data_IF_297933648738
#
_entry.id   IF_297933648738
#
_cell.length_a   1.000
_cell.length_b   1.000
_cell.length_c   1.000
_cell.angle_alpha   90.00
_cell.angle_beta   90.00
_cell.angle_gamma   90.00
#
_symmetry.space_group_name_H-M   'P 1'
#
loop_
_entity.id
_entity.type
_entity.pdbx_description
1 polymer ?
#
# COMPACT_ATOMS: atom_id res chain seq x y z
N UNK A 1 -26.62 27.94 81.73
CA UNK A 1 -25.06 27.35 81.29
C UNK A 1 -25.15 26.20 80.35
N UNK A 2 -25.32 25.96 78.97
CA UNK A 2 -24.85 24.71 78.11
C UNK A 2 -23.22 24.36 78.36
N UNK A 3 -23.51 23.11 78.01
CA UNK A 3 -22.32 22.33 76.87
C UNK A 3 -22.45 20.89 77.02
N UNK A 4 -23.32 20.59 76.31
CA UNK A 4 -23.16 19.30 75.17
C UNK A 4 -21.49 19.19 74.77
N UNK A 5 -21.19 18.00 74.59
CA UNK A 5 -19.99 17.58 73.60
C UNK A 5 -20.46 16.89 72.17
N UNK A 6 -19.98 16.76 71.49
CA UNK A 6 -20.09 16.47 70.13
C UNK A 6 -19.19 15.40 69.59
N UNK A 7 -19.97 14.04 69.89
CA UNK A 7 -18.46 12.38 69.28
C UNK A 7 -19.34 12.47 67.94
N UNK A 8 -17.46 13.25 67.18
CA UNK A 8 -17.21 13.22 65.61
C UNK A 8 -16.74 11.94 65.48
N UNK A 9 -18.10 11.34 64.81
CA UNK A 9 -17.61 10.26 63.81
C UNK A 9 -17.07 10.53 62.51
N UNK A 10 -15.47 9.99 62.50
CA UNK A 10 -14.54 10.50 61.15
C UNK A 10 -14.29 8.50 60.27
N UNK A 11 -15.28 9.66 59.07
CA UNK A 11 -15.81 8.55 58.24
C UNK A 11 -14.49 8.41 57.28
N UNK A 12 -13.74 7.69 57.63
CA UNK A 12 -12.54 6.83 56.57
C UNK A 12 -13.34 6.47 54.89
N UNK A 13 -12.99 8.03 54.43
CA UNK A 13 -13.19 7.37 52.66
C UNK A 13 -12.09 6.66 51.83
N UNK A 14 -12.56 5.54 51.92
CA UNK A 14 -11.71 4.79 51.29
C UNK A 14 -11.67 5.27 49.41
N UNK A 15 -10.70 5.84 49.26
CA UNK A 15 -10.69 6.17 47.67
C UNK A 15 -9.89 4.85 47.36
N UNK A 16 -10.44 4.24 46.61
CA UNK A 16 -10.05 2.97 45.27
C UNK A 16 -9.99 3.83 44.24
N UNK A 17 -8.02 3.91 44.42
CA UNK A 17 -7.36 4.40 43.36
C UNK A 17 -7.89 3.52 41.83
N UNK A 18 -9.04 3.70 41.32
CA UNK A 18 -9.03 2.90 39.65
C UNK A 18 -7.66 2.84 39.60
N UNK A 19 -6.90 1.83 39.17
CA UNK A 19 -6.34 1.69 37.77
C UNK A 19 -6.67 1.60 36.53
N UNK A 20 -6.70 2.82 36.17
CA UNK A 20 -6.88 2.66 34.97
C UNK A 20 -6.03 1.79 34.01
N UNK A 21 -7.25 0.80 33.61
CA UNK A 21 -6.46 -0.09 32.77
C UNK A 21 -5.96 0.38 31.29
N UNK A 22 -4.67 0.19 31.49
CA UNK A 22 -3.97 0.95 29.94
C UNK A 22 -4.92 0.43 28.84
N UNK A 23 -4.98 1.49 28.14
CA UNK A 23 -6.38 1.76 26.78
C UNK A 23 -5.59 0.52 25.63
N UNK A 24 -6.56 -0.24 25.32
CA UNK A 24 -6.11 -1.37 24.72
C UNK A 24 -5.58 -1.14 23.53
N UNK A 25 -4.27 -1.21 23.21
CA UNK A 25 -3.38 -1.32 21.99
C UNK A 25 -4.04 -1.04 20.90
N UNK A 26 -3.71 0.54 20.11
CA UNK A 26 -4.49 1.06 19.10
C UNK A 26 -4.24 0.04 17.86
N UNK A 27 -4.99 -0.27 17.01
CA UNK A 27 -4.85 -0.88 15.43
C UNK A 27 -4.79 0.48 14.40
N UNK A 28 -3.57 0.11 13.25
CA UNK A 28 -3.20 0.39 12.36
C UNK A 28 -3.61 -0.65 10.95
N UNK A 29 -3.93 0.67 10.13
CA UNK A 29 -4.18 0.06 8.75
C UNK A 29 -3.52 1.28 8.05
N UNK A 30 -2.37 0.84 6.84
CA UNK A 30 -2.09 1.17 5.93
C UNK A 30 -2.24 1.26 4.84
N UNK A 31 -3.15 1.87 3.94
CA UNK A 31 -4.07 2.03 2.80
C UNK A 31 -3.32 2.35 2.16
N UNK A 32 -2.24 1.63 0.74
CA UNK A 32 -1.84 2.74 -0.31
C UNK A 32 -2.89 2.46 -1.42
N UNK A 33 -2.95 3.91 -1.66
CA UNK A 33 -3.26 3.75 -3.33
C UNK A 33 -2.54 4.30 -4.55
N UNK A 34 -2.08 3.36 -5.42
CA UNK A 34 -0.77 3.47 -6.21
C UNK A 34 -1.16 4.64 -7.36
N UNK A 35 -0.01 5.51 -7.51
CA UNK A 35 -0.17 6.90 -8.62
C UNK A 35 -1.01 8.17 -7.98
N UNK A 36 -1.41 8.22 -7.34
CA UNK A 36 -2.50 9.00 -6.36
C UNK A 36 -1.65 10.52 -6.10
N UNK A 37 -1.04 11.54 -7.00
CA UNK A 37 -0.49 12.86 -6.91
C UNK A 37 -1.12 13.39 -5.85
N UNK A 38 -0.45 14.38 -5.07
CA UNK A 38 -1.04 15.44 -4.50
C UNK A 38 -2.11 16.30 -4.19
N UNK A 39 -2.32 16.28 -5.52
CA UNK A 39 -3.62 17.40 -6.31
C UNK A 39 -4.84 16.75 -6.49
N UNK A 40 -5.32 15.36 -6.20
CA UNK A 40 -6.54 14.79 -5.84
C UNK A 40 -6.76 15.13 -4.51
N UNK A 41 -6.14 15.71 -2.94
CA UNK A 41 -7.03 16.36 -2.07
C UNK A 41 -6.35 17.95 -2.33
N UNK A 42 -5.82 18.75 -3.12
CA UNK A 42 -5.51 19.98 -3.25
C UNK A 42 -6.78 20.52 -3.86
N UNK A 43 -7.45 21.36 -3.78
CA UNK A 43 -8.46 21.92 -4.50
C UNK A 43 -7.92 22.01 -6.31
N UNK A 44 -9.40 21.17 -6.50
CA UNK A 44 -8.96 21.68 -8.39
C UNK A 44 -9.85 20.75 -9.01
N UNK A 45 -9.89 20.22 -10.28
CA UNK A 45 -10.14 18.59 -10.88
C UNK A 45 -10.31 17.81 -9.79
N UNK A 46 -10.79 16.95 -9.50
CA UNK A 46 -10.08 15.73 -8.69
C UNK A 46 -11.42 14.75 -9.12
N UNK A 47 -10.67 13.18 -9.06
CA UNK A 47 -11.32 12.29 -9.12
C UNK A 47 -12.30 11.85 -7.97
N UNK A 48 -11.61 12.17 -6.93
CA UNK A 48 -12.44 12.02 -5.70
C UNK A 48 -13.52 12.97 -5.07
N UNK A 49 -14.84 12.24 -5.49
CA UNK A 49 -15.98 13.06 -5.41
C UNK A 49 -16.14 13.41 -4.10
N UNK A 50 -17.16 14.71 -3.94
CA UNK A 50 -17.50 15.06 -2.60
C UNK A 50 -18.30 13.81 -1.55
N UNK A 51 -18.13 12.73 -2.05
CA UNK A 51 -18.80 11.86 -0.82
C UNK A 51 -17.37 10.63 -0.51
N UNK A 52 -16.58 11.17 -0.62
CA UNK A 52 -15.17 10.40 -0.46
C UNK A 52 -15.11 10.32 0.63
N UNK A 53 -14.01 8.39 0.73
CA UNK A 53 -13.62 8.46 2.10
C UNK A 53 -12.65 8.66 2.71
N UNK A 54 -11.52 8.51 1.34
CA UNK A 54 -10.27 8.99 1.73
C UNK A 54 -10.33 10.75 2.25
N UNK A 55 -11.44 11.58 1.22
CA UNK A 55 -11.57 12.79 1.89
C UNK A 55 -11.80 12.59 3.44
N UNK A 56 -12.90 13.16 3.73
CA UNK A 56 -13.23 12.01 4.81
C UNK A 56 -12.24 11.90 5.99
N UNK A 57 -11.46 10.76 5.73
CA UNK A 57 -10.42 10.46 6.34
C UNK A 57 -9.24 11.53 6.43
N UNK A 58 -8.87 12.22 5.17
CA UNK A 58 -8.40 13.86 5.59
C UNK A 58 -8.89 14.80 6.09
N UNK A 59 -10.06 15.11 6.26
CA UNK A 59 -11.11 16.08 7.28
C UNK A 59 -10.89 15.83 8.46
N UNK A 60 -11.15 14.57 8.83
CA UNK A 60 -11.11 13.99 10.13
C UNK A 60 -10.03 13.95 10.89
N UNK A 61 -8.80 13.92 9.80
CA UNK A 61 -7.52 13.13 10.27
C UNK A 61 -6.37 14.23 10.15
N UNK A 62 -5.04 13.90 9.76
CA UNK A 62 -4.00 15.21 9.70
C UNK A 62 -4.03 14.55 7.64
N UNK A 63 -3.53 15.55 6.72
CA UNK A 63 -2.82 15.29 5.43
C UNK A 63 -2.18 16.09 5.35
N UNK A 64 -0.47 15.60 4.76
CA UNK A 64 0.28 16.51 4.38
C UNK A 64 -0.24 16.95 2.84
N UNK A 65 0.15 18.31 2.91
CA UNK A 65 -0.14 18.48 1.40
C UNK A 65 0.90 18.36 0.25
N UNK A 66 1.62 17.73 0.66
CA UNK A 66 2.97 17.66 -0.31
C UNK A 66 3.77 16.35 0.80
N UNK A 67 4.02 15.47 0.13
CA UNK A 67 4.80 14.16 0.36
C UNK A 67 6.19 14.50 -0.75
N UNK A 68 7.45 13.87 -0.03
CA UNK A 68 8.62 14.23 -1.56
C UNK A 68 9.03 12.33 -1.14
N UNK A 69 9.04 12.37 -2.47
CA UNK A 69 9.12 10.91 -2.84
C UNK A 69 10.44 10.09 -2.93
N UNK A 70 10.77 9.31 -3.44
CA UNK A 70 12.18 8.57 -3.22
C UNK A 70 12.68 8.66 -4.85
N UNK A 71 13.92 8.31 -5.08
CA UNK A 71 14.46 8.32 -6.71
C UNK A 71 14.89 6.86 -6.65
N UNK A 72 14.45 6.04 -7.71
CA UNK A 72 12.84 6.49 -8.20
C UNK A 72 11.58 6.58 -8.15
N UNK A 73 10.66 7.61 -8.44
CA UNK A 73 9.78 7.90 -8.22
C UNK A 73 8.72 6.58 -8.75
N UNK A 74 8.80 5.38 -8.07
CA UNK A 74 7.72 4.19 -8.69
C UNK A 74 7.70 3.37 -8.09
N UNK A 75 6.41 2.43 -8.24
CA UNK A 75 6.15 1.81 -7.27
C UNK A 75 6.78 1.19 -6.02
N UNK A 76 7.65 0.03 -6.56
CA UNK A 76 8.19 -0.99 -5.66
C UNK A 76 9.20 -0.01 -4.24
N UNK A 77 10.55 0.67 -5.14
CA UNK A 77 11.03 1.72 -4.45
C UNK A 77 10.60 2.58 -3.07
N UNK A 78 9.23 3.16 -3.63
CA UNK A 78 8.15 3.67 -2.70
C UNK A 78 7.43 3.17 -1.69
N UNK A 79 6.94 2.26 -2.30
CA UNK A 79 6.30 1.18 -1.37
C UNK A 79 7.10 0.22 -0.41
N UNK A 80 8.87 0.10 -0.46
CA UNK A 80 9.80 -0.04 0.16
C UNK A 80 10.16 0.71 1.14
N UNK A 81 10.41 2.00 0.65
CA UNK A 81 10.43 3.19 1.81
C UNK A 81 9.55 3.54 2.50
N UNK A 82 8.47 3.57 2.15
CA UNK A 82 6.81 3.42 3.32
C UNK A 82 6.91 2.52 4.41
N UNK A 83 7.40 1.33 4.15
CA UNK A 83 7.56 0.52 4.93
C UNK A 83 8.64 0.05 5.30
N UNK A 84 9.59 0.63 5.31
CA UNK A 84 11.19 0.47 5.68
C UNK A 84 12.08 1.88 6.63
N UNK A 85 11.41 2.99 6.30
CA UNK A 85 11.37 4.34 6.60
C UNK A 85 12.75 4.62 6.22
N UNK A 86 13.44 3.91 5.46
CA UNK A 86 15.34 4.60 4.63
C UNK A 86 14.56 3.98 2.88
N UNK A 87 16.03 5.21 2.43
CA UNK A 87 15.60 5.27 1.06
C UNK A 87 16.06 3.69 0.29
N UNK A 88 15.80 4.01 -1.03
CA UNK A 88 16.40 3.14 -1.99
C UNK A 88 17.87 2.40 -1.95
N UNK A 89 18.99 3.19 -1.57
CA UNK A 89 20.36 2.67 -1.72
C UNK A 89 20.46 1.67 -0.39
N UNK A 90 19.00 2.29 0.59
CA UNK A 90 19.65 1.06 2.26
C UNK A 90 18.77 0.44 2.20
N UNK A 91 17.31 -0.23 2.14
CA UNK A 91 16.57 -0.86 1.60
C UNK A 91 16.95 -2.06 0.63
N UNK A 92 17.35 -1.32 -0.77
CA UNK A 92 18.24 -2.21 -1.47
C UNK A 92 17.29 -2.63 -2.76
N UNK A 93 15.72 -1.86 -2.85
CA UNK A 93 14.85 -2.25 -3.66
C UNK A 93 14.91 -0.48 -4.39
N UNK A 94 15.59 -0.63 -5.66
CA UNK A 94 16.53 0.81 -6.57
C UNK A 94 15.39 0.78 -8.02
N UNK A 95 14.46 -0.83 -8.31
CA UNK A 95 13.38 -0.56 -9.41
C UNK A 95 12.43 -1.17 -9.12
N UNK A 96 11.34 -1.47 -9.84
CA UNK A 96 10.00 -1.96 -9.92
C UNK A 96 10.56 -3.86 -10.26
N UNK A 97 11.79 -3.81 -10.80
CA UNK A 97 12.55 -5.09 -11.05
C UNK A 97 13.46 -5.53 -12.51
N UNK A 98 13.87 -6.37 -12.55
CA UNK A 98 14.96 -6.33 -13.19
C UNK A 98 15.01 -7.66 -14.79
N UNK A 99 14.74 -6.79 -15.89
CA UNK A 99 15.05 -7.77 -17.23
C UNK A 99 13.56 -7.88 -17.32
N UNK A 100 12.77 -7.42 -16.81
CA UNK A 100 11.59 -7.70 -17.12
C UNK A 100 10.70 -8.54 -15.74
N UNK A 101 11.70 -9.26 -14.73
CA UNK A 101 11.01 -10.07 -13.10
C UNK A 101 10.97 -9.02 -12.53
N UNK A 102 9.86 -8.90 -11.93
CA UNK A 102 9.84 -8.07 -11.18
C UNK A 102 9.98 -8.46 -9.30
N UNK A 103 10.42 -7.51 -8.59
CA UNK A 103 10.88 -7.74 -6.96
C UNK A 103 9.97 -8.04 -6.36
N UNK A 104 9.14 -9.21 -6.45
CA UNK A 104 7.98 -9.90 -5.83
C UNK A 104 8.12 -10.33 -4.09
N UNK A 105 9.03 -10.34 -4.08
CA UNK A 105 9.83 -11.18 -2.64
C UNK A 105 10.00 -10.19 -1.77
N UNK A 106 9.67 -11.28 -0.28
CA UNK A 106 10.34 -10.27 0.72
C UNK A 106 11.63 -10.08 1.05
N UNK A 107 12.33 -11.07 0.65
CA UNK A 107 13.97 -11.28 0.43
C UNK A 107 14.45 -10.13 0.03
N UNK A 108 13.75 -9.09 -0.93
CA UNK A 108 14.13 -8.20 -2.12
C UNK A 108 14.28 -6.84 -1.29
N UNK A 109 14.13 -7.14 0.16
CA UNK A 109 13.94 -5.81 0.99
C UNK A 109 15.25 -6.17 1.59
N UNK A 110 16.53 -5.23 1.61
CA UNK A 110 17.93 -5.65 2.41
C UNK A 110 17.31 -5.36 4.15
N UNK A 111 16.63 -4.65 4.64
CA UNK A 111 16.50 -4.37 5.97
C UNK A 111 14.91 -5.11 6.37
N UNK A 112 14.82 -4.40 8.07
CA UNK A 112 13.59 -4.38 8.20
C UNK A 112 12.41 -3.84 7.89
N UNK A 113 11.23 -4.25 7.89
CA UNK A 113 9.71 -4.10 7.47
C UNK A 113 8.85 -3.82 8.49
N UNK A 114 7.83 -2.48 8.52
CA UNK A 114 7.26 -2.32 9.37
C UNK A 114 6.59 -3.56 10.39
N UNK A 115 6.28 -4.71 9.20
CA UNK A 115 5.36 -6.08 9.60
C UNK A 115 6.37 -6.94 10.39
N UNK A 116 8.04 -7.00 9.65
CA UNK A 116 8.69 -7.89 10.75
C UNK A 116 8.93 -6.78 12.52
N UNK A 117 8.89 -5.84 12.48
CA UNK A 117 8.70 -5.10 13.39
C UNK A 117 7.76 -5.57 14.51
N UNK A 118 6.64 -5.39 13.53
CA UNK A 118 5.12 -5.64 14.43
C UNK A 118 5.01 -6.53 15.41
N UNK A 119 5.75 -8.16 13.83
CA UNK A 119 5.52 -9.30 14.11
C UNK A 119 6.52 -9.41 15.55
N UNK A 120 7.78 -9.25 15.84
CA UNK A 120 9.00 -9.03 16.78
C UNK A 120 8.13 -8.22 18.58
N UNK A 121 7.40 -7.34 17.91
CA UNK A 121 6.26 -6.80 18.99
C UNK A 121 5.37 -7.53 19.44
N UNK A 122 4.94 -8.89 19.10
CA UNK A 122 3.98 -9.66 19.53
C UNK A 122 2.23 -8.87 18.82
N UNK A 123 2.70 -8.25 17.92
CA UNK A 123 1.33 -7.81 17.03
C UNK A 123 1.22 -8.64 15.96
N UNK A 124 -0.50 -9.10 15.44
CA UNK A 124 -0.66 -9.66 14.61
C UNK A 124 -1.11 -8.88 13.92
N UNK A 125 -0.56 -9.74 12.49
CA UNK A 125 -0.37 -8.60 10.81
C UNK A 125 -0.79 -9.47 9.90
N UNK A 126 -1.66 -8.25 9.40
CA UNK A 126 -2.18 -9.05 8.07
C UNK A 126 -1.87 -7.83 6.70
N UNK A 127 -1.68 -8.74 5.53
CA UNK A 127 -1.25 -8.07 4.54
C UNK A 127 -1.97 -8.62 3.43
N UNK A 128 -2.58 -7.99 2.87
CA UNK A 128 -3.87 -7.75 1.77
C UNK A 128 -2.81 -7.20 0.58
N UNK A 129 -2.57 -7.94 -0.56
CA UNK A 129 -1.42 -7.17 -1.75
C UNK A 129 -0.78 -6.22 -1.36
N UNK A 130 0.44 -6.15 -1.07
CA UNK A 130 1.21 -5.06 -0.77
C UNK A 130 2.67 -5.33 -1.97
N UNK A 131 3.24 -5.08 -2.66
CA UNK A 131 4.83 -4.97 -3.08
C UNK A 131 6.19 -5.93 -2.26
N UNK A 132 6.59 -6.40 -2.79
CA UNK A 132 7.45 -7.34 -2.27
C UNK A 132 7.42 -8.41 -1.05
N UNK A 133 6.48 -8.64 -0.85
CA UNK A 133 5.59 -9.66 0.41
C UNK A 133 5.45 -11.34 -0.05
N UNK A 134 5.77 -11.94 -1.41
CA UNK A 134 5.88 -13.01 -1.26
C UNK A 134 6.97 -13.43 -0.35
N UNK A 135 6.49 -14.68 0.64
CA UNK A 135 7.27 -15.28 1.74
C UNK A 135 7.30 -14.13 2.84
N UNK A 136 6.43 -13.10 3.25
CA UNK A 136 6.65 -12.33 4.41
C UNK A 136 5.91 -13.17 5.25
N UNK A 137 6.55 -12.82 6.56
CA UNK A 137 6.04 -13.57 7.84
C UNK A 137 4.76 -12.53 8.53
N UNK A 138 3.87 -12.77 8.22
CA UNK A 138 2.32 -12.49 8.82
C UNK A 138 1.11 -13.04 9.23
N UNK A 139 0.94 -13.04 10.07
CA UNK A 139 -0.59 -13.69 10.57
C UNK A 139 -1.74 -14.35 9.24
N UNK A 140 -1.88 -13.25 8.60
CA UNK A 140 -2.80 -13.77 7.24
C UNK A 140 -2.04 -12.60 6.41
N UNK A 141 -1.22 -13.43 5.21
CA UNK A 141 -0.83 -13.49 4.27
C UNK A 141 -1.35 -13.57 2.92
N UNK A 142 -1.82 -12.63 2.02
CA UNK A 142 -2.09 -12.43 0.77
C UNK A 142 -1.08 -11.86 -0.04
N UNK A 143 -0.18 -12.32 -0.49
CA UNK A 143 1.06 -11.57 -0.89
C UNK A 143 0.27 -10.43 -2.75
N UNK A 144 1.33 -9.85 -3.16
CA UNK A 144 0.99 -9.00 -4.15
C UNK A 144 1.81 -10.01 -5.52
N UNK A 145 1.03 -10.48 -6.63
CA UNK A 145 1.92 -10.82 -7.62
C UNK A 145 1.24 -10.21 -9.25
N UNK A 146 2.02 -9.41 -9.78
CA UNK A 146 1.68 -8.43 -10.93
C UNK A 146 2.31 -9.33 -12.00
N UNK A 147 2.18 -11.04 -12.53
CA UNK A 147 2.44 -11.71 -13.49
C UNK A 147 2.07 -11.07 -14.65
N UNK A 148 3.09 -10.79 -15.54
CA UNK A 148 3.08 -10.07 -16.58
C UNK A 148 2.02 -10.85 -17.59
N UNK A 149 2.41 -11.92 -17.88
CA UNK A 149 1.59 -12.21 -19.45
C UNK A 149 0.89 -13.63 -18.71
N UNK A 150 0.69 -14.43 -17.25
CA UNK A 150 -0.28 -15.09 -16.63
C UNK A 150 -1.20 -14.47 -15.97
N UNK A 151 -2.67 -15.57 -16.01
CA UNK A 151 -3.33 -15.50 -14.63
C UNK A 151 -2.20 -15.49 -13.27
N UNK A 152 -2.09 -14.64 -12.76
CA UNK A 152 -1.47 -14.90 -10.95
C UNK A 152 -2.39 -15.30 -10.10
N UNK A 153 -3.52 -15.73 -9.87
CA UNK A 153 -4.36 -16.64 -8.77
C UNK A 153 -3.77 -17.60 -8.01
N UNK A 154 -2.79 -18.37 -9.39
CA UNK A 154 -2.02 -19.65 -8.66
C UNK A 154 -0.72 -19.32 -7.78
N UNK A 155 -0.28 -18.27 -8.19
CA UNK A 155 1.10 -17.35 -7.98
C UNK A 155 0.56 -17.34 -6.24
N UNK A 156 -0.25 -15.98 -6.53
CA UNK A 156 -1.09 -15.75 -5.22
C UNK A 156 -1.30 -16.60 -4.12
N UNK A 157 -2.35 -17.36 -4.69
CA UNK A 157 -2.87 -18.34 -3.48
C UNK A 157 -1.25 -19.10 -3.03
N UNK A 158 -0.45 -19.70 -3.96
CA UNK A 158 0.65 -20.46 -3.46
C UNK A 158 1.29 -19.74 -2.14
N UNK A 159 1.56 -18.50 -2.66
CA UNK A 159 1.83 -17.36 -1.56
C UNK A 159 1.65 -17.11 -0.22
N UNK A 160 0.12 -16.99 -0.12
CA UNK A 160 -0.63 -16.93 0.98
C UNK A 160 -0.85 -17.84 1.89
N UNK A 161 -0.94 -17.48 3.29
CA UNK A 161 -0.77 -18.83 4.51
C UNK A 161 -1.85 -19.37 4.03
N UNK A 162 -2.03 -20.16 4.57
CA UNK A 162 -2.59 -21.48 4.06
C UNK A 162 -4.06 -21.73 4.30
N UNK A 163 -4.67 -21.93 3.75
CA UNK A 163 -6.53 -21.76 3.11
C UNK A 163 -6.82 -20.53 3.00
N UNK A 164 -5.83 -19.33 3.87
CA UNK A 164 -6.67 -18.31 3.44
C UNK A 164 -7.27 -17.74 2.61
N UNK A 165 -6.38 -17.64 1.09
CA UNK A 165 -6.86 -17.04 -0.09
C UNK A 165 -8.47 -18.15 -0.40
N UNK A 166 -8.51 -18.92 -0.23
CA UNK A 166 -9.59 -20.53 -0.64
C UNK A 166 -10.70 -20.07 0.01
N UNK A 167 -10.30 -19.48 1.57
CA UNK A 167 -11.48 -19.15 2.85
C UNK A 167 -12.24 -17.63 1.88
N UNK A 168 -10.84 -17.04 1.95
CA UNK A 168 -11.68 -15.39 1.35
C UNK A 168 -11.89 -15.37 0.19
N UNK A 169 -11.53 -16.31 -0.85
CA UNK A 169 -12.45 -16.14 -2.20
C UNK A 169 -13.74 -16.74 -2.21
N UNK A 170 -13.68 -17.74 -1.50
CA UNK A 170 -15.56 -18.08 -1.10
C UNK A 170 -16.72 -17.08 -0.63
N UNK A 171 -15.84 -16.41 0.42
CA UNK A 171 -16.84 -15.29 1.43
C UNK A 171 -16.84 -14.18 0.82
N UNK A 172 -16.23 -13.73 -0.22
CA UNK A 172 -15.98 -12.71 -0.75
C UNK A 172 -16.80 -12.18 -2.30
N UNK A 173 -16.63 -13.78 -2.87
CA UNK A 173 -17.20 -13.85 -5.03
C UNK A 173 -15.69 -13.69 -5.24
N UNK A 174 -14.48 -14.19 -4.94
CA UNK A 174 -13.43 -13.37 -5.88
C UNK A 174 -13.84 -13.39 -7.35
N UNK A 175 -12.86 -12.16 -8.00
CA UNK A 175 -13.11 -12.09 -8.93
C UNK A 175 -12.48 -13.33 -10.05
N UNK A 176 -11.76 -13.54 -11.21
CA UNK A 176 -11.41 -14.01 -12.33
C UNK A 176 -9.97 -12.89 -12.46
N UNK A 177 -8.80 -12.93 -12.09
CA UNK A 177 -7.53 -12.39 -11.96
C UNK A 177 -7.39 -12.40 -13.28
N UNK A 178 -6.55 -11.36 -13.77
CA UNK A 178 -5.84 -11.11 -15.82
C UNK A 178 -4.56 -10.89 -15.24
N UNK A 179 -3.44 -11.37 -16.42
CA UNK A 179 -2.01 -10.87 -16.62
C UNK A 179 -1.68 -9.48 -16.42
N UNK A 180 -1.15 -9.09 -16.27
CA UNK A 180 -0.94 -7.96 -15.38
C UNK A 180 -0.34 -7.06 -17.06
N UNK A 181 0.01 -7.12 -17.89
CA UNK A 181 -0.52 -6.44 -19.19
C UNK A 181 -1.44 -6.42 -20.22
N UNK A 182 -2.91 -6.74 -19.48
CA UNK A 182 -3.93 -6.63 -19.90
C UNK A 182 -4.47 -5.43 -19.30
N UNK A 183 -5.21 -4.23 -20.05
CA UNK A 183 -5.41 -3.03 -19.42
C UNK A 183 -6.67 -2.97 -18.29
N UNK A 184 -7.37 -3.82 -18.30
CA UNK A 184 -8.30 -4.28 -17.02
C UNK A 184 -7.86 -5.10 -15.83
N UNK A 185 -6.69 -5.30 -16.02
CA UNK A 185 -6.23 -6.25 -14.48
C UNK A 185 -6.32 -5.46 -13.28
N UNK A 186 -5.93 -4.51 -13.12
CA UNK A 186 -5.97 -3.38 -11.80
C UNK A 186 -7.80 -3.73 -11.50
N UNK A 187 -8.76 -3.73 -12.26
CA UNK A 187 -9.77 -3.48 -11.99
C UNK A 187 -10.12 -5.30 -10.68
N UNK A 188 -9.84 -6.01 -11.46
CA UNK A 188 -10.40 -7.39 -10.33
C UNK A 188 -9.42 -7.45 -9.28
N UNK A 189 -8.25 -6.82 -9.50
CA UNK A 189 -7.14 -6.95 -7.91
C UNK A 189 -7.62 -5.86 -7.29
N UNK A 190 -7.95 -5.39 -7.29
CA UNK A 190 -8.16 -4.03 -6.44
C UNK A 190 -9.62 -4.93 -6.45
N UNK A 191 -10.38 -5.09 -6.85
CA UNK A 191 -12.14 -5.42 -5.96
C UNK A 191 -11.44 -6.96 -5.10
N UNK A 192 -10.32 -7.54 -5.17
CA UNK A 192 -9.93 -8.93 -5.15
C UNK A 192 -9.21 -8.05 -3.50
N UNK A 193 -8.31 -7.83 -3.73
CA UNK A 193 -7.89 -6.89 -2.66
C UNK A 193 -8.95 -5.71 -1.61
N UNK A 194 -9.32 -5.03 -1.90
CA UNK A 194 -10.32 -4.70 -1.15
C UNK A 194 -11.86 -5.25 0.27
N UNK A 195 -12.19 -5.94 -0.83
CA UNK A 195 -13.13 -7.01 -0.03
C UNK A 195 -12.47 -8.16 1.11
N UNK A 196 -11.01 -8.69 0.82
CA UNK A 196 -10.31 -9.88 1.10
C UNK A 196 -9.49 -8.56 2.58
N UNK A 197 -9.44 -7.55 2.25
CA UNK A 197 -9.03 -6.58 3.76
C UNK A 197 -10.02 -6.39 4.46
N UNK A 198 -11.17 -5.90 3.80
CA UNK A 198 -12.50 -5.81 4.42
C UNK A 198 -12.65 -7.35 5.58
N UNK A 199 -12.73 -8.39 4.88
CA UNK A 199 -13.28 -9.63 5.18
C UNK A 199 -12.19 -10.13 6.51
N UNK A 200 -10.74 -10.44 5.81
CA UNK A 200 -10.08 -9.98 7.41
C UNK A 200 -9.94 -9.47 8.52
N UNK A 201 -10.36 -7.92 8.57
CA UNK A 201 -10.85 -6.86 9.38
C UNK A 201 -11.81 -7.64 9.78
N UNK A 202 -12.90 -8.34 9.71
CA UNK A 202 -14.00 -9.22 10.65
C UNK A 202 -13.50 -9.98 11.20
N UNK A 203 -13.03 -10.77 10.59
CA UNK A 203 -12.90 -11.87 10.88
C UNK A 203 -11.95 -12.57 11.80
N UNK A 204 -11.02 -11.64 11.62
CA UNK A 204 -9.03 -11.70 12.34
C UNK A 204 -8.90 -10.15 12.88
N UNK A 205 -9.63 -8.98 12.71
CA UNK A 205 -9.02 -8.27 13.56
C UNK A 205 -7.65 -8.04 13.90
N UNK A 206 -6.74 -7.82 12.79
CA UNK A 206 -4.89 -7.63 12.93
C UNK A 206 -4.79 -6.17 13.81
N UNK A 207 -3.53 -6.38 14.18
CA UNK A 207 -3.44 -5.08 14.82
C UNK A 207 -2.01 -4.47 13.85
N UNK A 208 -1.94 -4.44 12.64
CA UNK A 208 -1.72 -4.36 11.26
C UNK A 208 -1.96 -4.71 10.13
N UNK A 209 -2.77 -3.54 9.45
CA UNK A 209 -3.14 -4.15 8.29
C UNK A 209 -2.42 -3.22 7.40
N UNK A 210 -2.08 -4.14 6.21
CA UNK A 210 -1.69 -3.28 4.75
C UNK A 210 -1.77 -3.73 3.61
N UNK A 211 -2.79 -3.11 2.63
CA UNK A 211 -3.13 -3.23 1.63
C UNK A 211 -2.62 -2.33 -0.06
N UNK A 212 -2.26 -2.44 -0.58
CA UNK A 212 -1.99 -1.74 -2.24
C UNK A 212 -3.55 -1.93 -2.57
N UNK A 213 -3.66 -0.49 -3.85
CA UNK A 213 -4.53 -0.77 -4.70
C UNK A 213 -4.06 -0.06 -5.91
N UNK A 214 -4.45 -0.79 -7.18
CA UNK A 214 -3.64 -0.74 -8.01
C UNK A 214 -3.92 0.60 -9.72
N UNK A 215 -5.79 0.25 -9.66
CA UNK A 215 -6.33 0.30 -11.14
C UNK A 215 -6.19 1.63 -11.73
N UNK A 216 -6.20 2.43 -10.54
CA UNK A 216 -5.85 4.10 -10.54
C UNK A 216 -4.43 4.51 -11.88
N UNK A 217 -3.24 3.51 -10.91
CA UNK A 217 -2.16 4.01 -11.75
C UNK A 217 -1.80 3.33 -13.10
N UNK A 218 -2.33 2.28 -13.09
CA UNK A 218 -2.69 1.17 -14.43
C UNK A 218 -3.62 2.01 -15.12
N UNK A 219 -4.78 2.28 -14.85
CA UNK A 219 -5.67 3.29 -15.80
C UNK A 219 -4.74 4.59 -16.42
N UNK A 220 -4.04 5.27 -15.33
CA UNK A 220 -3.11 6.46 -15.85
C UNK A 220 -2.57 6.34 -16.78
N UNK A 221 -1.28 5.22 -16.35
CA UNK A 221 -0.45 4.80 -17.93
C UNK A 221 -1.11 4.27 -18.92
N UNK A 222 -2.60 3.90 -19.64
CA UNK A 222 -2.86 3.95 -20.71
C UNK A 222 -3.85 5.66 -21.04
N UNK A 223 -4.45 5.89 -20.69
CA UNK A 223 -5.37 6.89 -20.80
C UNK A 223 -5.25 7.98 -18.84
N UNK A 224 -4.13 9.12 -19.64
CA UNK A 224 -3.94 9.79 -18.08
C UNK A 224 -4.90 10.94 -18.17
N UNK A 225 -5.80 11.12 -16.72
CA UNK A 225 -6.60 12.23 -16.91
C UNK A 225 -7.79 11.80 -17.53
N UNK A 226 -8.21 10.43 -17.84
CA UNK A 226 -9.56 9.70 -18.46
C UNK A 226 -10.90 9.83 -17.34
N UNK A 227 -12.04 10.20 -17.94
CA UNK A 227 -12.91 9.53 -16.95
C UNK A 227 -12.39 8.17 -16.44
N UNK A 228 -11.97 7.04 -17.58
CA UNK A 228 -11.48 5.93 -16.90
C UNK A 228 -10.96 5.58 -15.38
N UNK A 229 -10.07 6.22 -15.73
CA UNK A 229 -8.73 6.79 -14.14
C UNK A 229 -9.67 7.35 -13.03
N UNK A 230 -10.54 7.99 -13.41
CA UNK A 230 -11.62 8.33 -12.79
C UNK A 230 -12.34 7.82 -11.55
N UNK A 231 -12.91 7.05 -12.75
CA UNK A 231 -14.17 5.54 -12.04
C UNK A 231 -12.90 4.48 -11.74
N UNK A 232 -11.32 4.58 -12.00
CA UNK A 232 -10.99 3.34 -10.93
C UNK A 232 -10.74 4.39 -9.67
N UNK A 233 -9.99 5.38 -9.71
CA UNK A 233 -10.23 6.15 -8.28
C UNK A 233 -11.52 5.96 -7.33
N UNK A 234 -12.53 6.14 -8.36
CA UNK A 234 -13.59 6.63 -7.17
C UNK A 234 -14.19 4.91 -6.50
N UNK A 235 -13.65 3.81 -7.76
CA UNK A 235 -14.10 2.34 -7.06
C UNK A 235 -13.14 2.36 -5.53
N UNK A 236 -11.84 2.57 -5.76
CA UNK A 236 -10.51 2.09 -5.06
C UNK A 236 -11.20 2.92 -3.25
N UNK A 237 -11.70 4.50 -3.80
CA UNK A 237 -12.59 5.21 -2.86
C UNK A 237 -13.37 4.74 -2.12
N UNK A 238 -14.37 3.63 -2.94
CA UNK A 238 -15.69 2.92 -1.97
C UNK A 238 -14.66 1.28 -1.61
N UNK A 239 -13.89 0.95 -2.03
CA UNK A 239 -12.98 -0.04 -1.39
C UNK A 239 -12.19 0.42 0.12
N UNK A 240 -11.99 1.48 0.20
CA UNK A 240 -11.47 2.05 1.38
C UNK A 240 -12.91 2.25 2.74
N UNK A 241 -13.97 2.65 1.81
CA UNK A 241 -14.74 2.86 2.52
C UNK A 241 -15.31 1.66 3.34
N UNK A 242 -15.25 0.44 2.58
CA UNK A 242 -15.51 -0.89 2.68
C UNK A 242 -14.91 -1.26 3.56
N UNK A 243 -13.58 -1.25 3.77
CA UNK A 243 -12.21 -1.38 5.08
C UNK A 243 -12.55 -0.53 6.21
N UNK A 244 -12.70 0.64 5.93
CA UNK A 244 -13.57 1.53 7.31
C UNK A 244 -14.58 1.05 8.14
N UNK A 245 -15.24 0.52 7.01
CA UNK A 245 -16.60 0.45 7.78
C UNK A 245 -16.77 -1.14 8.36
N UNK A 246 -15.89 -2.33 7.83
CA UNK A 246 -15.63 -3.38 8.77
C UNK A 246 -14.70 -3.23 9.92
N UNK A 247 -14.34 -2.00 10.32
CA UNK A 247 -13.67 -1.84 11.25
C UNK A 247 -14.74 -0.81 12.64
N UNK A 248 -15.46 -0.61 11.66
CA UNK A 248 -16.94 0.65 12.49
C UNK A 248 -17.74 -0.78 13.01
N UNK A 249 -17.71 -2.05 12.01
CA UNK A 249 -18.61 -2.92 12.40
C UNK A 249 -18.19 -3.65 13.31
N UNK A 250 -17.11 -3.97 13.39
CA UNK A 250 -15.76 -4.59 14.49
C UNK A 250 -16.14 -3.42 16.24
N UNK A 251 -16.40 -2.58 16.25
CA UNK A 251 -16.12 -1.80 17.24
C UNK A 251 -14.59 -1.13 17.34
N UNK A 252 -14.03 -1.25 16.12
CA UNK A 252 -12.64 -0.75 16.02
C UNK A 252 -12.44 0.80 15.44
N UNK A 253 -12.93 1.31 15.05
CA UNK A 253 -12.79 2.61 14.62
C UNK A 253 -12.38 3.73 15.43
N UNK A 254 -12.41 4.16 16.64
CA UNK A 254 -12.15 4.57 17.66
C UNK A 254 -10.55 4.47 18.20
N UNK A 255 -10.25 3.60 17.79
CA UNK A 255 -9.00 2.98 18.63
C UNK A 255 -7.98 2.18 17.23
N UNK A 256 -8.25 2.90 15.75
CA UNK A 256 -8.06 2.09 14.09
C UNK A 256 -7.04 3.78 14.03
N UNK A 257 -5.82 3.70 14.01
CA UNK A 257 -4.89 4.54 12.72
C UNK A 257 -4.82 4.59 11.38
N UNK A 258 -5.83 4.91 10.77
CA UNK A 258 -5.62 5.03 9.31
C UNK A 258 -4.49 5.77 8.58
N UNK A 259 -3.60 5.23 7.92
CA UNK A 259 -2.61 5.65 7.24
C UNK A 259 -2.85 5.35 5.90
N UNK A 260 -3.90 6.54 4.62
CA UNK A 260 -3.80 6.46 3.26
C UNK A 260 -2.70 6.88 2.77
N UNK A 261 -2.27 6.42 1.85
CA UNK A 261 -0.37 6.71 1.25
C UNK A 261 -0.65 6.14 0.03
N UNK A 262 -0.08 7.24 -0.87
CA UNK A 262 0.64 6.73 -2.12
C UNK A 262 2.35 6.71 -2.51
N UNK A 263 2.32 6.05 -3.39
CA UNK A 263 4.20 5.77 -3.45
C UNK A 263 4.24 7.15 -4.73
N UNK A 264 3.71 7.34 -5.72
CA UNK A 264 3.97 8.17 -6.68
C UNK A 264 3.04 9.12 -7.45
N UNK A 265 2.97 9.86 -8.02
CA UNK A 265 2.06 10.15 -8.60
C UNK A 265 2.33 10.96 -10.41
N UNK A 266 1.77 11.11 -11.24
CA UNK A 266 1.47 11.33 -12.47
C UNK A 266 2.17 12.58 -13.16
N UNK A 267 3.01 13.19 -13.99
CA UNK A 267 3.37 14.27 -15.04
C UNK A 267 2.83 13.90 -16.17
N UNK A 268 2.49 15.03 -16.78
CA UNK A 268 2.39 14.91 -18.41
C UNK A 268 3.46 14.79 -19.00
N UNK A 269 3.63 14.26 -19.98
CA UNK A 269 4.58 13.62 -20.94
C UNK A 269 5.02 14.67 -22.32
N UNK A 270 5.50 15.91 -22.08
CA UNK A 270 5.45 17.08 -23.62
C UNK A 270 6.68 16.01 -24.36
N UNK A 271 7.92 15.56 -24.23
CA UNK A 271 8.48 15.37 -25.00
C UNK A 271 9.39 13.88 -24.31
N UNK A 272 9.58 13.12 -25.08
CA UNK A 272 10.51 12.00 -25.02
C UNK A 272 11.79 12.10 -25.71
N UNK A 273 12.98 11.80 -24.78
CA UNK A 273 14.23 11.72 -25.28
C UNK A 273 14.80 10.73 -25.25
N UNK A 274 15.32 10.08 -26.70
CA UNK A 274 15.34 8.54 -25.90
C UNK A 274 17.16 8.47 -25.86
N UNK A 275 17.63 8.37 -24.75
CA UNK A 275 19.03 8.10 -23.92
C UNK A 275 19.93 7.08 -24.91
N UNK A 276 18.82 6.24 -25.33
CA UNK A 276 19.67 4.69 -26.00
C UNK A 276 19.78 5.85 -27.44
N UNK A 277 19.20 6.28 -27.91
CA UNK A 277 19.45 6.86 -29.23
C UNK A 277 20.96 7.71 -29.70
N UNK A 278 21.09 8.65 -27.88
CA UNK A 278 21.99 9.75 -28.17
C UNK A 278 23.29 8.66 -27.64
N UNK A 279 23.35 7.48 -26.72
CA UNK A 279 24.58 6.85 -26.70
C UNK A 279 25.19 5.94 -28.10
N UNK A 280 23.97 5.88 -28.54
CA UNK A 280 24.35 5.01 -30.19
C UNK A 280 24.96 6.04 -30.72
N UNK A 281 24.20 7.26 -31.09
CA UNK A 281 24.80 8.22 -32.11
C UNK A 281 26.01 9.00 -31.36
N UNK A 282 26.77 8.46 -30.01
CA UNK A 282 27.96 8.85 -29.66
C UNK A 282 28.98 7.70 -30.02
N UNK A 283 28.22 6.46 -30.36
CA UNK A 283 29.39 5.66 -30.26
C UNK A 283 29.82 5.30 -29.18
N UNK A 284 28.71 5.17 -28.36
CA UNK A 284 29.33 4.27 -26.62
C UNK A 284 28.47 3.19 -26.59
N UNK A 285 27.18 2.54 -27.25
CA UNK A 285 26.54 1.67 -28.05
C UNK A 285 26.73 1.21 -29.17
N UNK A 286 26.81 0.00 -29.70
CA UNK A 286 26.61 -0.41 -30.84
C UNK A 286 25.27 -1.08 -30.92
N UNK A 287 24.80 -0.60 -32.17
CA UNK A 287 23.01 -1.35 -32.14
C UNK A 287 23.22 -2.96 -33.06
N UNK A 288 22.79 -3.92 -32.53
CA UNK A 288 23.20 -5.19 -32.40
C UNK A 288 21.48 -5.70 -32.83
N UNK A 289 21.11 -6.10 -33.68
CA UNK A 289 19.81 -7.11 -33.68
C UNK A 289 20.30 -8.34 -33.63
N UNK A 290 19.96 -8.79 -32.09
CA UNK A 290 19.62 -10.47 -31.63
C UNK A 290 20.88 -11.05 -31.14
N UNK A 291 22.00 -10.27 -30.39
CA UNK A 291 23.21 -10.64 -29.90
C UNK A 291 23.34 -9.62 -28.29
N UNK A 292 23.74 -10.26 -27.60
CA UNK A 292 23.64 -9.53 -26.27
C UNK A 292 25.46 -8.99 -25.97
N UNK A 293 24.90 -7.98 -26.11
CA UNK A 293 26.30 -6.41 -25.91
C UNK A 293 27.47 -6.95 -24.94
N UNK A 294 28.45 -7.23 -25.55
CA UNK A 294 30.12 -7.30 -24.39
C UNK A 294 30.27 -6.33 -23.82
N UNK A 295 29.56 -4.94 -23.97
CA UNK A 295 30.08 -3.89 -23.79
C UNK A 295 28.62 -3.19 -22.91
N UNK A 296 27.95 -4.21 -21.96
CA UNK A 296 26.60 -4.00 -21.74
C UNK A 296 26.56 -2.60 -21.01
N UNK A 297 26.17 -1.05 -21.92
CA UNK A 297 25.95 -0.68 -21.02
C UNK A 297 23.97 -0.53 -21.06
N UNK A 298 23.57 -0.95 -19.79
CA UNK A 298 22.21 -1.12 -19.75
C UNK A 298 21.22 0.32 -19.31
N UNK A 299 20.43 0.40 -19.81
CA UNK A 299 19.39 1.82 -19.73
C UNK A 299 17.89 1.08 -18.58
N UNK A 300 17.86 1.77 -17.38
CA UNK A 300 16.24 1.77 -17.38
C UNK A 300 15.57 3.42 -17.25
N UNK A 301 14.33 3.54 -18.12
CA UNK A 301 14.08 4.63 -17.99
C UNK A 301 12.83 4.72 -16.21
N UNK A 302 12.76 5.47 -15.75
CA UNK A 302 11.74 5.77 -14.67
C UNK A 302 11.19 7.24 -14.66
N UNK A 303 10.08 7.06 -15.17
CA UNK A 303 9.46 8.39 -15.94
C UNK A 303 10.44 9.40 -16.14
N UNK A 304 10.99 10.62 -15.34
CA UNK A 304 11.36 11.68 -15.71
C UNK A 304 13.21 11.48 -15.82
N UNK A 305 13.72 10.15 -14.94
CA UNK A 305 15.11 9.90 -14.79
C UNK A 305 15.10 8.59 -15.69
N UNK A 306 16.74 8.50 -15.43
CA UNK A 306 17.34 7.23 -16.14
C UNK A 306 18.37 6.97 -15.29
N UNK A 307 18.46 5.55 -15.24
CA UNK A 307 19.26 5.30 -14.58
C UNK A 307 20.30 4.09 -15.99
N UNK A 308 21.47 4.51 -15.58
CA UNK A 308 22.42 3.63 -16.63
C UNK A 308 23.60 3.29 -16.01
N UNK A 309 24.10 1.61 -16.20
CA UNK A 309 24.27 0.53 -15.71
C UNK A 309 25.52 0.50 -16.42
N UNK A 310 26.55 0.82 -16.11
CA UNK A 310 28.30 0.49 -17.37
C UNK A 310 28.90 -0.80 -16.77
#
# INVERSE_FOLDING_TARGET
MNRYAPFAAAFLAFCAAAFAQPAPAGKVAVISVDGVGAQELQGGPSCLGGKSAIRSLAEAGAYAKRVTDVLPTITHPSHATIVTGVPPAKHGVADNGVAGIWFRKRSDIAVDTLWDMAGRAGKRVAIVTWPSTYGAKADWLVPEDLANFNDPTADIRAGSTPRLFDELAKATHSPALLPFTNREAGRPLDRMTGEFAAEVVKQRQPDLLLTHFLDYDHRMHYAPHSAEACEALARIDGYVARIVDAYRAAGLLERTTFFIVSDHGFAPVERNVSVFGLLQASGWVEAFPGVPVEKAIALKVAGGSVAIHV
#
